data_IF_151008894009
#
_entry.id   IF_151008894009
#
_cell.length_a   1.000
_cell.length_b   1.000
_cell.length_c   1.000
_cell.angle_alpha   90.00
_cell.angle_beta   90.00
_cell.angle_gamma   90.00
#
_symmetry.space_group_name_H-M   'P 1'
#
loop_
_entity.id
_entity.type
_entity.pdbx_description
1 polymer ?
2 water ?
#
# COMPACT_ATOMS: atom_id res chain seq x y z
N UNK A 13 8.19 30.39 10.08
CA UNK A 13 8.73 29.73 8.87
C UNK A 13 8.82 28.21 9.08
N UNK A 14 7.99 27.63 9.98
CA UNK A 14 7.60 26.21 9.98
C UNK A 14 7.26 25.83 8.54
N UNK A 15 7.43 24.55 8.17
CA UNK A 15 7.04 24.09 6.85
C UNK A 15 5.58 24.33 6.63
N UNK A 16 4.78 24.15 7.66
CA UNK A 16 3.37 24.45 7.60
C UNK A 16 3.20 25.90 7.12
N UNK A 17 3.89 26.83 7.78
CA UNK A 17 3.72 28.23 7.43
C UNK A 17 4.22 28.52 6.06
N UNK A 18 5.29 27.85 5.64
CA UNK A 18 5.79 27.97 4.30
C UNK A 18 4.74 27.57 3.20
N UNK A 19 4.12 26.41 3.40
CA UNK A 19 3.09 25.95 2.51
C UNK A 19 1.97 26.95 2.44
N UNK A 20 1.53 27.40 3.61
CA UNK A 20 0.41 28.29 3.65
C UNK A 20 0.80 29.63 3.04
N UNK A 21 2.00 30.12 3.36
CA UNK A 21 2.39 31.42 2.85
C UNK A 21 2.65 31.47 1.35
N UNK A 22 3.18 30.38 0.78
CA UNK A 22 3.44 30.30 -0.61
C UNK A 22 2.22 29.90 -1.42
N UNK A 23 1.16 29.39 -0.82
CA UNK A 23 -0.03 28.92 -1.56
C UNK A 23 0.23 27.60 -2.25
N UNK A 24 1.25 26.85 -1.89
CA UNK A 24 1.70 25.68 -2.66
C UNK A 24 2.17 24.53 -1.80
N UNK A 25 1.58 23.37 -2.09
CA UNK A 25 1.94 22.10 -1.40
C UNK A 25 2.66 21.25 -2.43
N UNK A 26 3.83 20.75 -2.14
CA UNK A 26 4.57 19.85 -3.02
C UNK A 26 4.38 18.45 -2.56
N UNK A 27 3.87 17.63 -3.44
CA UNK A 27 3.54 16.25 -3.16
C UNK A 27 4.34 15.34 -4.00
N UNK A 28 5.15 14.46 -3.32
CA UNK A 28 5.91 13.44 -4.02
C UNK A 28 5.09 12.17 -4.26
N UNK A 29 5.10 11.64 -5.50
CA UNK A 29 4.35 10.50 -5.81
C UNK A 29 4.98 9.74 -6.94
N UNK A 30 4.77 8.44 -6.92
CA UNK A 30 5.34 7.61 -7.97
C UNK A 30 4.41 7.56 -9.17
N UNK A 31 3.09 7.80 -8.98
CA UNK A 31 2.13 7.79 -10.07
C UNK A 31 1.99 6.46 -10.73
N UNK A 32 2.35 5.37 -10.10
CA UNK A 32 2.33 4.05 -10.80
C UNK A 32 1.63 2.98 -10.03
N UNK A 33 0.75 3.35 -9.09
CA UNK A 33 0.13 2.40 -8.19
C UNK A 33 -1.33 2.54 -8.27
N UNK A 34 -1.96 1.59 -8.93
CA UNK A 34 -3.41 1.43 -8.92
C UNK A 34 -3.88 0.73 -7.66
N UNK A 35 -4.79 1.38 -6.94
CA UNK A 35 -5.55 2.59 -7.12
C UNK A 35 -5.14 3.79 -6.28
N UNK A 36 -3.98 3.77 -5.68
CA UNK A 36 -3.52 4.81 -4.81
C UNK A 36 -3.07 6.07 -5.48
N UNK A 37 -2.26 6.00 -6.56
CA UNK A 37 -1.74 7.19 -7.19
C UNK A 37 -1.28 6.80 -8.55
N UNK A 38 -2.01 7.27 -9.53
CA UNK A 38 -1.75 6.88 -10.92
C UNK A 38 -1.68 8.15 -11.74
N UNK A 39 -0.59 8.28 -12.53
CA UNK A 39 -0.54 9.36 -13.49
C UNK A 39 -1.11 8.85 -14.78
N UNK A 40 -2.22 9.44 -15.23
CA UNK A 40 -2.82 9.00 -16.50
C UNK A 40 -1.86 9.26 -17.66
N UNK A 41 -1.52 8.22 -18.44
CA UNK A 41 -0.44 8.42 -19.44
C UNK A 41 -0.84 9.35 -20.59
N UNK A 42 -2.13 9.57 -20.77
CA UNK A 42 -2.64 10.43 -21.84
C UNK A 42 -2.79 11.89 -21.39
N UNK A 43 -3.59 12.08 -20.35
CA UNK A 43 -4.02 13.41 -19.88
C UNK A 43 -2.96 14.05 -19.00
N UNK A 44 -2.01 13.25 -18.57
CA UNK A 44 -1.02 13.64 -17.57
C UNK A 44 -1.59 13.94 -16.20
N UNK A 45 -2.87 13.75 -16.00
CA UNK A 45 -3.43 14.03 -14.67
C UNK A 45 -3.28 12.84 -13.70
N UNK A 46 -3.16 13.17 -12.41
CA UNK A 46 -3.18 12.16 -11.40
C UNK A 46 -4.58 11.80 -10.93
N UNK A 47 -4.70 10.57 -10.54
CA UNK A 47 -5.92 10.09 -9.94
C UNK A 47 -5.62 8.96 -8.97
N UNK A 48 -6.54 8.74 -8.05
CA UNK A 48 -6.42 7.69 -7.12
C UNK A 48 -6.66 8.11 -5.70
N UNK A 49 -6.67 7.14 -4.79
CA UNK A 49 -6.91 7.39 -3.38
C UNK A 49 -6.08 8.50 -2.77
N UNK A 50 -4.78 8.35 -2.95
CA UNK A 50 -3.87 9.36 -2.43
C UNK A 50 -4.04 10.68 -3.04
N UNK A 51 -4.39 10.75 -4.32
CA UNK A 51 -4.53 11.95 -5.01
C UNK A 51 -5.75 12.66 -4.40
N UNK A 52 -6.84 11.90 -4.23
CA UNK A 52 -7.99 12.43 -3.53
C UNK A 52 -7.69 12.96 -2.15
N UNK A 53 -6.87 12.26 -1.38
CA UNK A 53 -6.49 12.74 -0.06
C UNK A 53 -5.77 14.05 -0.19
N UNK A 54 -4.76 14.10 -1.03
CA UNK A 54 -3.99 15.32 -1.22
C UNK A 54 -4.78 16.51 -1.72
N UNK A 55 -5.73 16.27 -2.61
CA UNK A 55 -6.54 17.34 -3.20
C UNK A 55 -7.46 17.85 -2.09
N UNK A 56 -7.91 17.00 -1.17
CA UNK A 56 -8.73 17.44 -0.06
C UNK A 56 -7.95 18.25 0.93
N UNK A 57 -6.74 17.79 1.26
CA UNK A 57 -5.85 18.54 2.10
C UNK A 57 -5.59 19.90 1.54
N UNK A 58 -5.18 19.96 0.30
CA UNK A 58 -4.81 21.23 -0.36
C UNK A 58 -6.00 22.13 -0.36
N UNK A 59 -7.18 21.60 -0.66
CA UNK A 59 -8.41 22.40 -0.62
C UNK A 59 -8.62 23.04 0.74
N UNK A 60 -8.45 22.22 1.77
CA UNK A 60 -8.74 22.64 3.12
C UNK A 60 -7.73 23.68 3.52
N UNK A 61 -6.49 23.53 3.05
CA UNK A 61 -5.44 24.53 3.37
C UNK A 61 -5.52 25.74 2.50
N UNK A 62 -6.29 25.71 1.43
CA UNK A 62 -6.31 26.83 0.46
C UNK A 62 -5.10 26.97 -0.41
N UNK A 63 -4.46 25.86 -0.74
CA UNK A 63 -3.25 25.88 -1.52
C UNK A 63 -3.36 25.05 -2.78
N UNK A 64 -2.51 25.27 -3.71
CA UNK A 64 -2.41 24.51 -4.94
C UNK A 64 -1.47 23.34 -4.66
N UNK A 65 -1.53 22.28 -5.45
CA UNK A 65 -0.58 21.17 -5.43
C UNK A 65 0.35 21.20 -6.61
N UNK A 66 1.62 20.97 -6.32
CA UNK A 66 2.68 20.73 -7.32
C UNK A 66 3.01 19.26 -7.07
N UNK A 67 2.72 18.39 -8.02
CA UNK A 67 3.15 17.02 -7.95
C UNK A 67 4.57 16.89 -8.40
N UNK A 68 5.38 16.22 -7.59
CA UNK A 68 6.74 16.01 -7.85
C UNK A 68 6.92 14.52 -8.11
N UNK A 69 7.36 14.15 -9.32
CA UNK A 69 7.50 12.70 -9.56
C UNK A 69 8.68 12.11 -8.84
N UNK A 70 8.48 10.90 -8.40
CA UNK A 70 9.52 10.18 -7.78
C UNK A 70 9.28 8.73 -8.12
N UNK A 71 10.24 7.89 -7.82
CA UNK A 71 10.11 6.45 -8.05
C UNK A 71 10.16 5.74 -6.73
N UNK A 72 9.76 4.48 -6.67
CA UNK A 72 9.84 3.76 -5.44
C UNK A 72 11.19 3.73 -4.80
N UNK A 73 12.24 3.63 -5.62
CA UNK A 73 13.49 3.52 -4.98
C UNK A 73 13.96 4.83 -4.37
N UNK A 74 13.32 5.94 -4.76
CA UNK A 74 13.74 7.24 -4.34
C UNK A 74 12.70 8.01 -3.53
N UNK A 75 11.54 7.42 -3.28
CA UNK A 75 10.51 8.23 -2.68
C UNK A 75 10.87 8.66 -1.21
N UNK A 76 11.56 7.83 -0.46
CA UNK A 76 12.04 8.15 0.85
C UNK A 76 13.12 9.26 0.77
N UNK A 77 14.12 9.06 -0.07
CA UNK A 77 15.13 10.06 -0.15
C UNK A 77 14.60 11.37 -0.61
N UNK A 78 13.54 11.41 -1.39
CA UNK A 78 13.01 12.69 -1.80
C UNK A 78 12.40 13.46 -0.64
N UNK A 79 11.88 12.76 0.36
CA UNK A 79 11.43 13.43 1.61
C UNK A 79 12.56 13.97 2.39
N UNK A 80 13.58 13.13 2.55
CA UNK A 80 14.72 13.50 3.36
C UNK A 80 15.50 14.62 2.76
N UNK A 81 15.55 14.73 1.44
CA UNK A 81 16.22 15.80 0.77
C UNK A 81 15.38 17.03 0.52
N UNK A 82 14.12 16.98 0.89
CA UNK A 82 13.24 18.10 0.72
C UNK A 82 12.77 18.45 -0.67
N UNK A 83 12.68 17.44 -1.50
CA UNK A 83 12.17 17.60 -2.82
C UNK A 83 10.67 17.85 -2.86
N UNK A 84 9.97 17.47 -1.81
CA UNK A 84 8.53 17.69 -1.71
C UNK A 84 8.23 17.77 -0.19
N UNK A 85 7.05 18.23 0.13
CA UNK A 85 6.61 18.52 1.47
C UNK A 85 6.01 17.28 2.14
N UNK A 86 5.47 16.35 1.36
CA UNK A 86 4.71 15.23 1.79
C UNK A 86 4.74 14.24 0.63
N UNK A 87 4.79 12.96 0.98
CA UNK A 87 4.68 11.88 0.01
C UNK A 87 3.23 11.33 -0.04
N UNK A 88 2.83 10.69 -1.12
CA UNK A 88 1.65 9.86 -1.09
C UNK A 88 1.96 8.59 -0.28
N UNK A 89 1.01 7.66 -0.23
CA UNK A 89 1.11 6.55 0.71
C UNK A 89 2.33 5.68 0.44
N UNK A 90 3.00 5.29 1.52
CA UNK A 90 4.03 4.29 1.50
C UNK A 90 3.84 3.45 2.77
N UNK A 91 4.43 2.26 2.79
CA UNK A 91 4.45 1.47 3.97
C UNK A 91 5.31 2.06 5.04
N UNK A 92 4.79 2.22 6.22
CA UNK A 92 5.50 2.67 7.37
C UNK A 92 6.40 1.52 7.87
N UNK A 93 7.69 1.77 7.97
CA UNK A 93 8.63 0.77 8.51
C UNK A 93 9.55 1.46 9.48
N UNK A 94 10.14 0.65 10.33
CA UNK A 94 11.06 1.20 11.30
C UNK A 94 12.24 1.91 10.69
N UNK A 95 12.84 1.32 9.65
CA UNK A 95 14.03 1.87 9.04
C UNK A 95 13.64 3.18 8.34
N UNK A 96 12.47 3.21 7.73
CA UNK A 96 12.04 4.54 7.18
C UNK A 96 11.80 5.56 8.25
N UNK A 97 11.20 5.16 9.35
CA UNK A 97 10.93 6.08 10.43
C UNK A 97 12.20 6.65 11.09
N UNK A 98 13.36 6.01 10.85
CA UNK A 98 14.63 6.62 11.31
C UNK A 98 15.01 7.84 10.54
N UNK A 99 14.56 7.96 9.29
CA UNK A 99 14.97 9.04 8.52
C UNK A 99 13.86 9.96 8.00
N UNK A 100 12.62 9.53 8.13
CA UNK A 100 11.48 10.29 7.61
C UNK A 100 10.43 10.28 8.71
N UNK A 101 9.65 11.35 8.72
CA UNK A 101 8.48 11.46 9.52
C UNK A 101 7.31 10.74 8.84
N UNK A 102 6.39 10.20 9.62
CA UNK A 102 5.18 9.66 9.07
C UNK A 102 3.97 10.35 9.68
N UNK A 103 2.90 10.45 8.90
CA UNK A 103 1.59 10.81 9.39
C UNK A 103 0.97 9.59 10.06
N UNK A 104 -0.10 9.87 10.79
CA UNK A 104 -1.04 8.80 11.15
C UNK A 104 -1.41 7.97 9.92
N UNK A 105 -1.67 6.68 10.10
CA UNK A 105 -2.10 5.79 9.06
C UNK A 105 -3.57 5.81 8.91
N UNK A 106 -4.00 5.60 7.71
CA UNK A 106 -5.41 5.57 7.31
C UNK A 106 -5.77 4.28 6.56
N UNK A 107 -4.86 3.30 6.49
CA UNK A 107 -5.11 2.02 5.80
C UNK A 107 -4.13 1.03 6.36
N UNK A 108 -4.65 -0.11 6.77
CA UNK A 108 -3.92 -1.21 7.31
C UNK A 108 -4.12 -2.39 6.43
N UNK A 109 -3.02 -3.13 6.18
CA UNK A 109 -3.13 -4.29 5.35
C UNK A 109 -2.26 -5.37 6.02
N UNK A 110 -2.22 -6.54 5.40
CA UNK A 110 -1.38 -7.58 5.86
C UNK A 110 -1.14 -8.57 4.82
N UNK A 111 -0.52 -9.73 5.17
CA UNK A 111 -0.27 -10.77 4.13
C UNK A 111 -1.34 -11.82 4.32
N UNK A 112 -1.90 -12.30 3.22
CA UNK A 112 -2.94 -13.29 3.24
C UNK A 112 -2.69 -14.34 2.17
N UNK A 113 -3.27 -15.52 2.38
CA UNK A 113 -3.15 -16.57 1.36
C UNK A 113 -4.31 -16.56 0.40
N UNK A 114 -4.00 -16.88 -0.87
CA UNK A 114 -4.99 -17.14 -1.93
C UNK A 114 -4.94 -18.61 -2.33
N UNK A 115 -6.09 -19.17 -2.50
CA UNK A 115 -6.30 -20.49 -3.03
C UNK A 115 -7.43 -20.47 -4.03
N UNK A 116 -7.56 -21.52 -4.80
CA UNK A 116 -8.82 -21.64 -5.68
C UNK A 116 -9.99 -21.86 -4.74
N UNK A 117 -11.13 -21.28 -5.08
CA UNK A 117 -12.37 -21.49 -4.34
C UNK A 117 -12.70 -22.92 -4.07
N UNK A 118 -12.45 -23.77 -5.09
CA UNK A 118 -12.72 -25.17 -4.94
C UNK A 118 -11.93 -25.82 -3.82
N UNK A 119 -10.85 -25.16 -3.44
CA UNK A 119 -10.02 -25.65 -2.38
C UNK A 119 -10.12 -24.91 -1.09
N UNK A 120 -11.07 -23.98 -0.98
CA UNK A 120 -11.13 -23.17 0.21
C UNK A 120 -11.44 -23.85 1.51
N UNK A 121 -12.30 -24.86 1.47
CA UNK A 121 -12.64 -25.58 2.67
C UNK A 121 -11.48 -26.50 3.07
N UNK A 122 -10.76 -27.05 2.10
CA UNK A 122 -9.56 -27.86 2.37
C UNK A 122 -8.43 -27.04 2.93
N UNK A 123 -8.26 -25.86 2.40
CA UNK A 123 -7.19 -24.97 2.83
C UNK A 123 -7.78 -23.77 3.54
N UNK A 124 -8.44 -23.99 4.66
CA UNK A 124 -9.17 -22.95 5.36
C UNK A 124 -8.34 -22.21 6.36
N UNK A 125 -7.13 -22.66 6.62
CA UNK A 125 -6.24 -22.05 7.57
C UNK A 125 -4.82 -21.89 7.10
N UNK A 126 -4.05 -20.97 7.70
CA UNK A 126 -2.61 -20.96 7.47
C UNK A 126 -2.01 -22.32 7.75
N UNK A 127 -2.39 -22.95 8.87
CA UNK A 127 -1.75 -24.22 9.20
C UNK A 127 -1.98 -25.26 8.11
N UNK A 128 -3.17 -25.28 7.50
CA UNK A 128 -3.49 -26.24 6.45
C UNK A 128 -2.53 -26.11 5.26
N UNK A 129 -1.96 -24.93 5.09
CA UNK A 129 -1.07 -24.68 3.96
C UNK A 129 0.39 -24.95 4.20
N UNK A 130 0.72 -25.36 5.43
CA UNK A 130 2.08 -25.68 5.82
C UNK A 130 2.12 -27.17 5.98
N UNK A 131 2.41 -27.85 4.91
CA UNK A 131 2.30 -29.28 4.76
C UNK A 131 3.08 -29.78 3.58
N UNK A 132 3.79 -30.90 3.73
CA UNK A 132 4.49 -31.46 2.59
C UNK A 132 3.56 -31.84 1.46
N UNK A 133 2.27 -31.93 1.69
CA UNK A 133 1.34 -32.27 0.62
C UNK A 133 0.79 -31.01 -0.09
N UNK A 134 1.35 -29.84 0.29
CA UNK A 134 0.88 -28.57 -0.25
C UNK A 134 2.03 -27.99 -1.04
N UNK A 135 1.70 -27.34 -2.12
CA UNK A 135 2.63 -26.58 -2.89
C UNK A 135 2.22 -25.12 -2.82
N UNK A 136 3.16 -24.26 -2.43
CA UNK A 136 3.03 -22.85 -2.32
C UNK A 136 3.78 -22.21 -3.46
N UNK A 137 3.13 -21.39 -4.28
CA UNK A 137 3.85 -20.62 -5.25
C UNK A 137 4.39 -19.33 -4.76
N UNK A 138 5.57 -19.02 -5.22
CA UNK A 138 6.28 -17.81 -4.83
C UNK A 138 6.96 -17.28 -6.07
N UNK A 139 7.50 -16.08 -5.93
CA UNK A 139 8.35 -15.53 -6.99
C UNK A 139 9.80 -15.52 -6.53
N UNK A 140 10.67 -16.16 -7.32
CA UNK A 140 12.04 -16.41 -6.93
C UNK A 140 12.75 -15.14 -6.49
N UNK A 141 13.36 -15.21 -5.33
CA UNK A 141 14.30 -14.17 -4.91
C UNK A 141 13.67 -12.93 -4.30
N UNK A 142 12.35 -12.96 -4.09
CA UNK A 142 11.62 -11.85 -3.50
C UNK A 142 11.54 -11.94 -1.97
N UNK A 143 11.20 -10.84 -1.34
CA UNK A 143 11.01 -10.87 0.11
C UNK A 143 9.76 -11.67 0.37
N UNK A 144 8.76 -11.59 -0.51
CA UNK A 144 7.55 -12.42 -0.36
C UNK A 144 7.83 -13.91 -0.32
N UNK A 145 8.82 -14.33 -1.12
CA UNK A 145 9.20 -15.75 -1.06
C UNK A 145 9.85 -16.14 0.25
N UNK A 146 10.67 -15.24 0.82
CA UNK A 146 11.23 -15.52 2.14
C UNK A 146 10.14 -15.67 3.22
N UNK A 147 9.11 -14.82 3.09
CA UNK A 147 8.05 -14.92 3.94
C UNK A 147 7.28 -16.26 3.81
N UNK A 148 7.15 -16.77 2.58
CA UNK A 148 6.50 -18.02 2.35
C UNK A 148 7.27 -19.15 3.01
N UNK A 149 8.59 -19.05 2.95
CA UNK A 149 9.37 -20.09 3.62
C UNK A 149 9.17 -20.05 5.12
N UNK A 150 9.07 -18.83 5.67
CA UNK A 150 8.73 -18.65 7.11
C UNK A 150 7.37 -19.20 7.48
N UNK A 151 6.35 -18.97 6.64
CA UNK A 151 5.00 -19.33 7.04
C UNK A 151 4.69 -20.80 6.75
N UNK A 152 5.33 -21.34 5.71
CA UNK A 152 5.09 -22.69 5.22
C UNK A 152 6.37 -23.44 5.10
N UNK A 153 7.04 -23.62 6.22
CA UNK A 153 8.30 -24.30 6.12
C UNK A 153 8.25 -25.76 5.66
N UNK A 154 7.12 -26.44 5.83
CA UNK A 154 6.99 -27.81 5.41
C UNK A 154 6.55 -28.01 3.95
N UNK A 155 6.04 -26.96 3.31
CA UNK A 155 5.46 -27.06 2.05
C UNK A 155 6.43 -27.02 0.93
N UNK A 156 6.03 -27.61 -0.16
CA UNK A 156 6.85 -27.53 -1.33
C UNK A 156 6.69 -26.16 -1.94
N UNK A 157 7.76 -25.54 -2.39
CA UNK A 157 7.67 -24.26 -3.06
C UNK A 157 7.74 -24.33 -4.53
N UNK A 158 6.85 -23.64 -5.19
CA UNK A 158 6.77 -23.61 -6.66
C UNK A 158 7.27 -22.18 -6.97
N UNK A 159 8.57 -22.04 -7.15
CA UNK A 159 9.20 -20.75 -7.13
C UNK A 159 9.46 -20.29 -8.58
N UNK A 160 8.64 -19.34 -9.06
CA UNK A 160 8.68 -19.00 -10.43
C UNK A 160 9.42 -17.73 -10.66
N UNK A 161 10.06 -17.71 -11.79
CA UNK A 161 10.87 -16.61 -12.10
C UNK A 161 10.10 -15.46 -12.74
N UNK A 162 10.37 -14.30 -12.16
CA UNK A 162 9.77 -13.08 -12.56
C UNK A 162 10.09 -12.90 -14.06
N UNK A 163 9.10 -12.47 -14.86
CA UNK A 163 7.83 -11.88 -14.39
C UNK A 163 6.65 -12.87 -14.32
N UNK A 164 6.87 -14.19 -14.31
CA UNK A 164 5.80 -15.17 -13.97
C UNK A 164 5.30 -14.78 -12.59
N UNK A 165 3.99 -14.93 -12.39
CA UNK A 165 3.41 -14.50 -11.13
C UNK A 165 2.96 -15.76 -10.36
N UNK A 166 3.20 -15.71 -9.07
CA UNK A 166 2.81 -16.75 -8.10
C UNK A 166 1.35 -17.16 -8.25
N UNK A 167 0.47 -16.17 -8.34
CA UNK A 167 -0.93 -16.49 -8.33
C UNK A 167 -1.37 -17.22 -9.56
N UNK A 168 -0.64 -17.07 -10.68
CA UNK A 168 -0.96 -17.81 -11.88
C UNK A 168 -0.73 -19.27 -11.71
N UNK A 169 0.22 -19.63 -10.84
CA UNK A 169 0.40 -21.02 -10.60
C UNK A 169 -0.77 -21.66 -9.91
N UNK A 170 -1.33 -20.84 -8.97
CA UNK A 170 -2.53 -21.29 -8.31
C UNK A 170 -3.71 -21.39 -9.29
N UNK A 171 -3.80 -20.43 -10.19
CA UNK A 171 -4.93 -20.50 -11.13
C UNK A 171 -4.79 -21.75 -12.03
N UNK A 172 -3.54 -22.11 -12.37
CA UNK A 172 -3.23 -23.19 -13.24
C UNK A 172 -3.28 -24.53 -12.58
N UNK A 173 -3.39 -24.62 -11.25
CA UNK A 173 -3.26 -25.87 -10.59
C UNK A 173 -1.81 -26.40 -10.40
N UNK A 174 -0.81 -25.60 -10.65
CA UNK A 174 0.59 -25.97 -10.36
C UNK A 174 1.00 -25.65 -8.94
N UNK A 175 0.08 -25.09 -8.16
CA UNK A 175 0.35 -24.82 -6.75
C UNK A 175 -1.00 -24.72 -6.10
N UNK A 176 -1.04 -24.98 -4.80
CA UNK A 176 -2.31 -24.94 -4.01
C UNK A 176 -2.64 -23.51 -3.54
N UNK A 177 -1.63 -22.72 -3.26
CA UNK A 177 -1.85 -21.38 -2.75
C UNK A 177 -0.62 -20.53 -2.97
N UNK A 178 -0.86 -19.26 -2.77
CA UNK A 178 0.19 -18.27 -2.72
C UNK A 178 -0.16 -17.21 -1.71
N UNK A 179 0.84 -16.38 -1.40
CA UNK A 179 0.59 -15.28 -0.46
C UNK A 179 0.84 -13.95 -1.08
N UNK A 180 0.12 -12.94 -0.65
CA UNK A 180 0.33 -11.61 -1.16
C UNK A 180 -0.22 -10.64 -0.14
N UNK A 181 -0.15 -9.33 -0.40
CA UNK A 181 -0.78 -8.37 0.45
C UNK A 181 -2.31 -8.50 0.32
N UNK A 182 -3.01 -8.13 1.39
CA UNK A 182 -4.48 -8.11 1.38
C UNK A 182 -4.93 -7.17 0.26
N UNK A 183 -4.21 -6.07 0.12
CA UNK A 183 -4.51 -5.09 -0.90
C UNK A 183 -4.52 -5.72 -2.26
N UNK A 184 -3.47 -6.44 -2.62
CA UNK A 184 -3.43 -7.05 -3.89
C UNK A 184 -4.40 -8.18 -3.99
N UNK A 185 -4.54 -8.96 -2.91
CA UNK A 185 -5.50 -10.05 -2.95
C UNK A 185 -6.93 -9.58 -3.22
N UNK A 186 -7.29 -8.49 -2.60
CA UNK A 186 -8.63 -7.94 -2.81
C UNK A 186 -8.88 -7.52 -4.26
N UNK A 187 -7.82 -7.09 -4.96
CA UNK A 187 -7.90 -6.86 -6.43
C UNK A 187 -7.97 -8.17 -7.16
N UNK A 188 -7.16 -9.15 -6.76
CA UNK A 188 -7.04 -10.37 -7.50
C UNK A 188 -8.33 -11.23 -7.53
N UNK A 189 -9.07 -11.26 -6.42
CA UNK A 189 -10.26 -12.06 -6.32
C UNK A 189 -11.38 -11.47 -7.20
N UNK A 190 -11.33 -10.16 -7.46
CA UNK A 190 -12.24 -9.50 -8.48
C UNK A 190 -11.78 -9.89 -9.86
N UNK A 191 -10.49 -9.79 -10.19
CA UNK A 191 -10.02 -10.15 -11.51
C UNK A 191 -10.11 -11.58 -11.85
N UNK A 192 -9.93 -12.43 -10.83
CA UNK A 192 -9.94 -13.85 -11.03
C UNK A 192 -10.87 -14.43 -10.00
N UNK A 193 -12.17 -14.44 -10.24
CA UNK A 193 -13.15 -14.85 -9.25
C UNK A 193 -13.11 -16.33 -8.91
N UNK A 194 -12.28 -17.13 -9.55
CA UNK A 194 -11.99 -18.46 -9.05
C UNK A 194 -11.05 -18.45 -7.84
N UNK A 195 -10.48 -17.30 -7.47
CA UNK A 195 -9.61 -17.22 -6.28
C UNK A 195 -10.38 -16.79 -5.06
N UNK A 196 -9.89 -17.25 -3.92
CA UNK A 196 -10.39 -16.76 -2.63
C UNK A 196 -9.27 -16.51 -1.66
N UNK A 197 -9.48 -15.59 -0.76
CA UNK A 197 -8.65 -15.36 0.37
C UNK A 197 -8.99 -16.36 1.46
N UNK A 198 -7.97 -17.04 2.00
CA UNK A 198 -8.14 -17.97 3.12
C UNK A 198 -8.55 -17.18 4.39
N UNK A 199 -9.71 -17.48 4.94
CA UNK A 199 -10.25 -16.58 6.00
C UNK A 199 -9.72 -16.92 7.39
N UNK A 200 -8.42 -16.87 7.55
CA UNK A 200 -7.77 -17.22 8.79
C UNK A 200 -6.85 -16.15 9.21
N UNK A 201 -7.27 -14.89 9.02
CA UNK A 201 -6.47 -13.79 9.49
C UNK A 201 -5.30 -13.43 8.64
N UNK A 202 -4.64 -12.35 9.02
CA UNK A 202 -3.56 -11.77 8.20
C UNK A 202 -2.27 -11.78 8.99
N UNK A 203 -1.18 -12.02 8.34
CA UNK A 203 0.07 -11.95 8.96
C UNK A 203 0.84 -10.70 8.62
N UNK A 204 1.80 -10.34 9.47
CA UNK A 204 2.62 -9.17 9.32
C UNK A 204 1.83 -7.90 9.01
N UNK A 205 0.91 -7.56 9.87
CA UNK A 205 0.19 -6.28 9.66
C UNK A 205 1.06 -5.08 9.41
N UNK A 206 0.65 -4.27 8.44
CA UNK A 206 1.42 -3.12 8.09
C UNK A 206 0.51 -1.93 7.75
N UNK A 207 1.10 -0.75 7.72
CA UNK A 207 0.31 0.46 7.68
C UNK A 207 0.81 1.33 6.57
N UNK A 208 -0.12 1.90 5.85
CA UNK A 208 0.17 2.99 4.82
C UNK A 208 0.03 4.31 5.51
N UNK A 209 0.94 5.22 5.22
CA UNK A 209 0.90 6.55 5.70
C UNK A 209 1.69 7.41 4.77
N UNK A 210 1.55 8.71 5.00
CA UNK A 210 2.30 9.71 4.23
C UNK A 210 3.59 10.08 5.00
N UNK A 211 4.67 10.24 4.25
CA UNK A 211 5.87 10.77 4.76
C UNK A 211 6.01 12.26 4.71
N UNK A 212 6.63 12.81 5.76
CA UNK A 212 7.01 14.22 5.83
C UNK A 212 8.47 14.25 6.39
N UNK A 213 9.16 15.36 6.24
CA UNK A 213 10.50 15.46 6.84
C UNK A 213 10.46 15.27 8.33
N UNK A 214 11.49 14.62 8.85
CA UNK A 214 11.63 14.53 10.29
C UNK A 214 11.85 15.91 10.92
N UNK A 215 12.25 16.84 10.12
CA UNK A 215 12.49 18.23 10.63
C UNK A 215 11.24 19.05 10.62
N UNK A 216 10.19 18.60 9.95
CA UNK A 216 8.94 19.35 9.81
C UNK A 216 7.84 18.85 10.73
N UNK A 217 8.12 18.95 12.02
CA UNK A 217 7.31 18.37 13.05
C UNK A 217 5.93 19.01 13.19
N UNK A 218 5.84 20.36 13.08
CA UNK A 218 4.56 21.04 13.19
C UNK A 218 3.65 20.70 12.01
N UNK A 219 4.24 20.60 10.82
CA UNK A 219 3.55 20.16 9.65
C UNK A 219 3.04 18.73 9.82
N UNK A 220 3.88 17.89 10.39
CA UNK A 220 3.51 16.50 10.71
C UNK A 220 2.28 16.50 11.61
N UNK A 221 2.36 17.35 12.66
CA UNK A 221 1.27 17.40 13.62
C UNK A 221 0.00 17.89 12.97
N UNK A 222 0.15 18.87 12.10
CA UNK A 222 -0.99 19.46 11.35
C UNK A 222 -1.69 18.38 10.54
N UNK A 223 -0.92 17.62 9.81
CA UNK A 223 -1.49 16.62 8.96
C UNK A 223 -2.11 15.55 9.80
N UNK A 224 -1.50 15.21 10.93
CA UNK A 224 -2.10 14.18 11.82
C UNK A 224 -3.48 14.60 12.30
N UNK A 225 -3.57 15.88 12.71
CA UNK A 225 -4.88 16.39 13.13
C UNK A 225 -5.91 16.43 12.03
N UNK A 226 -5.47 16.72 10.83
CA UNK A 226 -6.32 16.76 9.69
C UNK A 226 -6.84 15.34 9.42
N UNK A 227 -5.95 14.36 9.47
CA UNK A 227 -6.36 13.00 9.22
C UNK A 227 -7.38 12.55 10.27
N UNK A 228 -7.14 12.88 11.51
CA UNK A 228 -8.09 12.50 12.53
C UNK A 228 -9.46 13.12 12.23
N UNK A 229 -9.49 14.36 11.82
CA UNK A 229 -10.72 15.04 11.50
C UNK A 229 -11.41 14.42 10.31
N UNK A 230 -10.63 13.96 9.33
CA UNK A 230 -11.21 13.27 8.16
C UNK A 230 -11.71 11.84 8.41
N UNK A 231 -11.11 11.18 9.37
CA UNK A 231 -11.58 9.89 9.85
C UNK A 231 -12.94 10.16 10.46
N UNK A 232 -13.01 11.15 11.36
CA UNK A 232 -14.30 11.36 12.07
C UNK A 232 -15.41 11.79 11.13
N UNK A 233 -15.12 12.56 10.11
CA UNK A 233 -16.12 13.09 9.22
C UNK A 233 -16.62 12.10 8.18
N UNK A 234 -15.97 10.96 8.12
CA UNK A 234 -16.25 9.88 7.22
C UNK A 234 -15.57 9.99 5.89
N UNK A 235 -14.71 10.97 5.74
CA UNK A 235 -14.04 11.21 4.44
C UNK A 235 -13.19 9.97 4.02
N UNK A 236 -12.45 9.42 4.95
CA UNK A 236 -11.63 8.25 4.58
C UNK A 236 -12.52 7.01 4.32
N UNK A 237 -13.62 6.86 5.06
CA UNK A 237 -14.52 5.75 4.75
C UNK A 237 -15.01 5.89 3.32
N UNK A 238 -15.36 7.10 2.92
CA UNK A 238 -15.82 7.36 1.57
C UNK A 238 -14.84 6.96 0.55
N UNK A 239 -13.60 7.40 0.79
CA UNK A 239 -12.55 7.14 -0.17
C UNK A 239 -12.18 5.70 -0.26
N UNK A 240 -12.12 5.05 0.87
CA UNK A 240 -11.88 3.60 0.91
C UNK A 240 -12.86 2.83 0.07
N UNK A 241 -14.10 3.16 0.24
CA UNK A 241 -15.12 2.52 -0.51
C UNK A 241 -15.04 2.82 -1.99
N UNK A 242 -14.68 4.04 -2.32
CA UNK A 242 -14.60 4.48 -3.71
C UNK A 242 -13.65 3.64 -4.50
N UNK A 243 -12.55 3.26 -3.83
CA UNK A 243 -11.48 2.43 -4.43
C UNK A 243 -11.54 0.96 -4.13
N UNK A 244 -12.62 0.51 -3.54
CA UNK A 244 -12.73 -0.89 -3.08
C UNK A 244 -11.60 -1.37 -2.18
N UNK A 245 -11.10 -0.47 -1.34
CA UNK A 245 -10.04 -0.74 -0.44
C UNK A 245 -10.68 -1.26 0.88
N UNK A 246 -10.19 -2.39 1.44
CA UNK A 246 -10.70 -2.93 2.66
C UNK A 246 -9.56 -2.90 3.67
N UNK A 247 -9.51 -1.84 4.46
CA UNK A 247 -8.52 -1.75 5.49
C UNK A 247 -8.79 -2.78 6.52
N UNK A 248 -7.76 -3.43 7.05
CA UNK A 248 -7.88 -4.28 8.19
C UNK A 248 -8.20 -3.37 9.37
N UNK A 249 -8.76 -3.98 10.38
CA UNK A 249 -8.99 -3.24 11.60
C UNK A 249 -7.85 -3.43 12.53
#
# INVERSE_FOLDING_TARGET
>A
MRGSHHHHHHIAESKLDQILSSGELKVGTTGDWDPMAMKDPATNKYKGFDIDVMQELAKDMGVKITFVPTEWKTIVSGITAGRYDISTSVTKTPKRAEVAGFTDSYYKYGTVPLVLKKNLKKYSTWKSLNNKDVTIATTLGTSQEEKAKEFFPLSKLQSVESPARDFQEVLAGRADGNITSSTEANKLVVKYPQLAIVPDGEKNPAFLAMMVSKNDQVWNDYVNEWIKSKKSSGFFNKLLAKYNLKSLL
#
